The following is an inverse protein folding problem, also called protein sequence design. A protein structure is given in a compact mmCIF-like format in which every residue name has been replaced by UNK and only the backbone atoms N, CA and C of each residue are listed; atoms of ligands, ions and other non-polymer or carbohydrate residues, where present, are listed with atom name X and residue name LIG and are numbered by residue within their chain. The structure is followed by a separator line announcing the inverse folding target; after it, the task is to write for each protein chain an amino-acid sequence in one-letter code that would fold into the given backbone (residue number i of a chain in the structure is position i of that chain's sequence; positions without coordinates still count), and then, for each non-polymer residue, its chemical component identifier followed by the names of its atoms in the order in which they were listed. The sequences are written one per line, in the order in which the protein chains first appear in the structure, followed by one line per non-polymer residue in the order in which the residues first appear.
data_IF_123913747239
#
_entry.id   IF_123913747239
#
_cell.length_a   1.000
_cell.length_b   1.000
_cell.length_c   1.000
_cell.angle_alpha   90.00
_cell.angle_beta   90.00
_cell.angle_gamma   90.00
#
_symmetry.space_group_name_H-M   'P 1'
#
loop_
_entity.id
_entity.type
_entity.pdbx_description
1 polymer ?
#
# COMPACT_ATOMS: atom_id res chain seq x y z
N UNK A 1 -10.45 14.19 -52.76
CA UNK A 1 -10.28 15.15 -51.31
C UNK A 1 -11.02 14.36 -50.26
N UNK A 2 -9.88 13.92 -49.26
CA UNK A 2 -10.57 12.84 -47.85
C UNK A 2 -10.50 14.27 -47.01
N UNK A 3 -11.98 14.75 -46.57
CA UNK A 3 -12.12 14.87 -45.48
C UNK A 3 -11.61 14.67 -44.12
N UNK A 4 -10.48 14.47 -43.56
CA UNK A 4 -10.09 14.16 -42.42
C UNK A 4 -11.64 14.05 -41.16
N UNK A 5 -11.39 12.92 -40.96
CA UNK A 5 -11.27 12.57 -39.14
C UNK A 5 -12.25 13.69 -38.04
N UNK A 6 -12.58 12.71 -37.22
CA UNK A 6 -13.34 12.77 -35.97
C UNK A 6 -13.17 11.22 -34.67
N UNK A 7 -11.92 11.44 -34.23
CA UNK A 7 -11.82 11.07 -33.42
C UNK A 7 -12.93 10.21 -32.45
N UNK A 8 -13.14 9.02 -32.38
CA UNK A 8 -13.51 8.11 -30.32
C UNK A 8 -12.74 7.43 -30.21
N UNK A 9 -12.00 7.42 -29.40
CA UNK A 9 -11.29 7.14 -28.23
C UNK A 9 -11.90 6.96 -27.12
N UNK A 10 -12.82 5.68 -27.16
CA UNK A 10 -13.06 5.37 -26.18
C UNK A 10 -13.19 4.18 -25.61
N UNK A 11 -11.69 3.97 -24.95
CA UNK A 11 -10.90 2.54 -24.16
C UNK A 11 -13.11 1.81 -24.03
N UNK A 12 -13.11 0.70 -24.21
CA UNK A 12 -13.74 -0.56 -24.09
C UNK A 12 -13.38 -0.69 -22.54
N UNK A 13 -13.95 -0.17 -21.39
CA UNK A 13 -13.72 -0.85 -20.00
C UNK A 13 -14.51 -1.38 -19.71
N UNK A 14 -14.35 -2.84 -19.60
CA UNK A 14 -15.66 -3.62 -19.50
C UNK A 14 -16.30 -3.55 -18.16
N UNK A 15 -17.99 -4.04 -17.91
CA UNK A 15 -19.12 -3.36 -17.15
C UNK A 15 -18.82 -3.67 -16.40
N UNK A 16 -19.47 -2.37 -15.60
CA UNK A 16 -19.12 -2.26 -13.96
C UNK A 16 -20.66 -2.75 -13.02
N UNK A 17 -20.32 -3.89 -12.70
CA UNK A 17 -21.47 -3.91 -11.49
C UNK A 17 -21.70 -5.32 -10.66
N UNK A 18 -21.47 -5.97 -9.57
CA UNK A 18 -22.40 -6.93 -9.21
C UNK A 18 -21.11 -8.26 -8.62
N UNK A 19 -20.41 -7.84 -8.15
CA UNK A 19 -20.07 -8.61 -6.60
C UNK A 19 -19.40 -7.78 -5.76
N UNK A 20 -19.77 -7.46 -4.51
CA UNK A 20 -19.35 -6.42 -3.39
C UNK A 20 -17.91 -6.40 -3.54
N UNK A 21 -17.40 -5.17 -3.32
CA UNK A 21 -16.32 -4.51 -2.47
C UNK A 21 -14.81 -4.95 -2.81
N UNK A 22 -14.29 -4.78 -4.31
CA UNK A 22 -12.65 -5.28 -4.74
C UNK A 22 -12.49 -3.62 -4.66
N UNK A 23 -12.89 -2.82 -3.84
CA UNK A 23 -11.11 -2.12 -3.46
C UNK A 23 -10.06 -2.49 -3.27
N UNK A 24 -9.13 -2.67 -3.75
CA UNK A 24 -7.77 -3.23 -3.76
C UNK A 24 -7.42 -2.64 -2.75
N UNK A 25 -7.75 -3.81 -0.70
CA UNK A 25 -7.39 -3.24 0.10
C UNK A 25 -5.85 -3.12 0.50
N UNK A 26 -5.65 -1.97 0.57
CA UNK A 26 -3.79 -1.89 1.27
C UNK A 26 -3.95 -2.47 2.25
N UNK A 27 -3.54 -3.43 2.79
CA UNK A 27 -3.04 -4.07 3.70
C UNK A 27 -1.07 -3.85 4.62
N UNK A 28 -1.15 -3.88 5.58
CA UNK A 28 -0.04 -3.98 6.34
C UNK A 28 0.05 -5.73 6.37
N UNK A 29 1.54 -5.63 5.68
CA UNK A 29 1.90 -7.21 4.94
C UNK A 29 2.35 -7.68 6.87
N UNK A 30 2.63 -6.45 7.67
CA UNK A 30 2.94 -7.21 9.35
C UNK A 30 1.85 -7.46 10.11
N UNK A 31 1.38 -6.67 10.40
CA UNK A 31 -0.33 -6.55 11.23
C UNK A 31 -1.55 -7.51 10.31
N UNK A 32 -1.63 -7.21 9.54
CA UNK A 32 -2.72 -7.48 8.29
C UNK A 32 -3.89 -6.07 8.31
N UNK A 33 -3.72 -5.26 9.10
CA UNK A 33 -4.34 -4.12 8.88
C UNK A 33 -5.16 -3.19 8.05
N UNK A 34 -6.13 -2.72 7.61
CA UNK A 34 -6.32 -1.78 6.44
C UNK A 34 -5.83 -0.58 6.69
N UNK A 35 -5.56 0.19 5.24
CA UNK A 35 -5.51 1.15 5.43
C UNK A 35 -6.44 2.54 5.86
N UNK A 36 -7.55 2.19 6.08
CA UNK A 36 -8.77 2.53 7.61
C UNK A 36 -8.37 2.28 8.67
N UNK A 37 -7.56 1.31 8.87
CA UNK A 37 -7.73 0.88 10.66
C UNK A 37 -6.51 1.28 11.42
N UNK A 38 -5.65 2.12 9.94
CA UNK A 38 -3.96 2.57 11.28
C UNK A 38 -4.32 4.31 10.32
N UNK A 39 -3.26 5.01 11.11
CA UNK A 39 -3.07 6.30 10.75
C UNK A 39 -2.30 6.85 9.38
N UNK A 40 -1.32 6.03 9.04
CA UNK A 40 -0.80 5.86 7.90
C UNK A 40 -0.52 4.36 7.01
N UNK A 41 0.05 4.12 6.01
CA UNK A 41 0.03 2.80 5.19
C UNK A 41 1.76 3.58 4.44
N UNK A 42 2.54 3.10 4.49
CA UNK A 42 3.52 3.28 3.48
C UNK A 42 3.22 1.96 2.42
N UNK A 43 3.40 2.38 1.05
CA UNK A 43 3.59 1.54 0.39
C UNK A 43 4.74 1.37 -0.28
N UNK A 44 5.49 0.28 -0.28
CA UNK A 44 6.37 -0.37 -1.37
C UNK A 44 6.24 -1.21 -2.70
N UNK A 45 6.87 -1.41 -3.57
CA UNK A 45 7.43 -2.28 -4.51
C UNK A 45 6.04 -3.51 -4.30
N UNK A 46 6.43 -4.38 -3.07
CA UNK A 46 5.86 -5.49 -3.05
C UNK A 46 5.35 -5.77 -1.41
N UNK A 47 5.58 -4.71 -0.70
CA UNK A 47 5.27 -4.88 0.76
C UNK A 47 4.52 -3.57 1.19
N UNK A 48 3.55 -3.75 2.23
CA UNK A 48 3.26 -2.54 2.82
C UNK A 48 3.28 -2.51 4.30
N UNK A 49 3.62 -1.40 5.28
CA UNK A 49 4.15 -0.99 6.44
C UNK A 49 3.15 0.20 6.87
N UNK A 50 2.29 -0.51 8.28
CA UNK A 50 1.81 0.73 9.37
C UNK A 50 2.56 1.70 9.53
N UNK A 51 1.96 2.98 10.64
CA UNK A 51 2.78 3.74 11.70
C UNK A 51 2.96 2.47 12.62
N UNK A 52 1.67 1.77 13.37
CA UNK A 52 2.03 1.48 14.36
C UNK A 52 3.24 0.28 14.42
N UNK A 53 3.21 -0.70 13.13
CA UNK A 53 4.35 -1.40 12.61
C UNK A 53 5.77 -0.65 12.59
N UNK A 54 6.04 0.48 12.59
CA UNK A 54 7.39 1.01 11.58
C UNK A 54 7.65 1.22 13.57
N UNK A 55 6.87 1.65 14.44
CA UNK A 55 7.32 2.60 15.79
C UNK A 55 7.55 1.24 16.43
N UNK A 56 6.58 0.06 16.65
CA UNK A 56 7.22 -1.55 16.99
C UNK A 56 8.74 -1.89 16.90
N UNK A 57 8.52 -1.37 15.09
CA UNK A 57 10.08 -2.04 14.97
C UNK A 57 11.22 -1.42 15.62
N UNK A 58 10.66 0.17 15.33
CA UNK A 58 11.67 1.03 15.73
C UNK A 58 12.50 0.58 17.31
N UNK A 59 11.44 0.33 18.01
CA UNK A 59 11.56 0.06 19.42
C UNK A 59 12.46 -1.00 19.25
N UNK A 60 12.54 -2.32 18.48
CA UNK A 60 13.24 -3.43 18.72
C UNK A 60 14.44 -3.20 18.27
N UNK A 61 15.02 -3.11 16.98
CA UNK A 61 15.98 -2.20 16.32
C UNK A 61 16.76 -1.50 17.74
N UNK A 62 16.48 -0.81 18.45
CA UNK A 62 16.88 0.25 19.51
C UNK A 62 17.43 -0.26 20.31
N UNK A 63 16.47 -1.04 20.77
CA UNK A 63 17.21 -1.81 21.92
C UNK A 63 17.99 -2.85 21.86
N UNK A 64 18.13 -3.75 20.14
CA UNK A 64 18.97 -4.12 19.91
C UNK A 64 20.84 -3.62 20.06
N UNK A 65 20.29 -2.39 19.42
CA UNK A 65 21.26 -1.48 19.14
C UNK A 65 22.06 -1.33 20.28
N UNK A 66 21.71 -0.64 20.92
CA UNK A 66 22.07 -0.71 22.66
C UNK A 66 22.32 -1.62 23.58
N UNK A 67 21.51 -2.81 23.21
CA UNK A 67 22.40 -3.95 23.92
C UNK A 67 24.09 -4.44 23.02
N UNK A 68 24.01 -4.39 21.75
CA UNK A 68 25.04 -4.43 20.89
C UNK A 68 26.26 -3.68 21.20
N UNK A 69 25.88 -2.29 21.60
CA UNK A 69 27.15 -1.23 22.06
C UNK A 69 27.46 -1.25 23.30
N UNK A 70 26.87 -2.16 24.47
CA UNK A 70 27.28 -2.85 26.00
C UNK A 70 28.50 -3.79 25.95
N UNK A 71 28.53 -4.68 24.66
CA UNK A 71 29.05 -5.66 24.39
C UNK A 71 30.34 -5.73 23.90
N UNK A 72 30.22 -4.26 23.23
CA UNK A 72 31.80 -3.94 22.15
C UNK A 72 32.55 -2.81 23.15
#
# INVERSE_FOLDING_TARGET
MADTNTNNTEEIKPPESDALNEEKAYRCSFCGKDVNEVFMLVAGPAVFICDECIEKAQELVRAKKEEQARDS
#
